data_IF_139283439523
#
_entry.id   IF_139283439523
#
_cell.length_a   1.000
_cell.length_b   1.000
_cell.length_c   1.000
_cell.angle_alpha   90.00
_cell.angle_beta   90.00
_cell.angle_gamma   90.00
#
_symmetry.space_group_name_H-M   'P 1'
#
loop_
_entity.id
_entity.type
_entity.pdbx_description
1 polymer ?
#
# COMPACT_ATOMS: atom_id res chain seq x y z
N UNK A 1 -5.27 33.61 5.86
CA UNK A 1 -5.98 32.33 5.96
C UNK A 1 -4.51 31.34 6.55
N UNK A 2 -3.34 30.83 7.01
CA UNK A 2 -2.65 30.06 7.69
C UNK A 2 -3.01 29.06 6.70
N UNK A 3 -1.71 28.79 5.68
CA UNK A 3 -1.54 27.82 5.07
C UNK A 3 -1.91 26.13 5.27
N UNK A 4 -2.62 25.44 5.36
CA UNK A 4 -2.46 24.17 5.57
C UNK A 4 -1.60 23.63 5.64
N UNK A 5 -0.89 22.64 7.01
CA UNK A 5 0.35 22.10 6.36
C UNK A 5 0.28 20.72 5.37
N UNK A 6 -1.03 20.28 4.97
CA UNK A 6 -1.36 19.28 4.10
C UNK A 6 -0.94 19.61 2.85
N UNK A 7 -0.31 21.04 2.60
CA UNK A 7 -0.11 21.65 1.14
C UNK A 7 1.83 22.11 1.38
N UNK A 8 2.08 22.19 2.37
CA UNK A 8 3.34 22.81 2.28
C UNK A 8 4.23 21.44 2.05
N UNK A 9 5.17 22.08 1.66
CA UNK A 9 6.38 21.05 0.88
C UNK A 9 7.07 19.95 2.34
N UNK A 10 7.36 18.58 2.18
CA UNK A 10 7.79 17.99 2.90
C UNK A 10 9.68 17.19 2.42
N UNK A 11 10.68 17.18 3.60
CA UNK A 11 11.77 16.76 2.56
C UNK A 11 11.78 15.19 3.13
N UNK A 12 12.07 14.21 1.72
CA UNK A 12 12.05 12.35 2.65
C UNK A 12 13.41 12.05 1.99
N UNK A 13 14.30 11.68 2.91
CA UNK A 13 15.21 11.68 2.38
C UNK A 13 16.19 12.98 1.83
N UNK A 14 16.92 12.94 0.38
CA UNK A 14 17.31 13.44 -0.39
C UNK A 14 16.84 14.40 -1.07
N UNK A 15 14.80 14.08 -1.08
CA UNK A 15 14.04 14.54 -2.15
C UNK A 15 12.88 15.26 -1.22
N UNK A 16 12.05 16.06 -1.82
CA UNK A 16 11.23 17.11 -1.18
C UNK A 16 10.24 16.29 -2.26
N UNK A 17 8.82 16.02 -1.40
CA UNK A 17 7.57 16.44 -1.81
C UNK A 17 7.17 17.56 -1.85
N UNK A 18 6.15 17.76 -2.56
CA UNK A 18 5.86 19.19 -2.58
C UNK A 18 4.36 19.57 -1.72
N UNK A 19 3.62 18.58 -1.42
CA UNK A 19 3.04 18.68 -0.51
C UNK A 19 2.59 17.25 0.17
N UNK A 20 1.82 17.56 0.95
CA UNK A 20 1.72 16.06 2.40
C UNK A 20 0.47 15.01 1.72
N UNK A 21 0.26 15.07 0.70
CA UNK A 21 -0.77 13.97 0.22
C UNK A 21 -0.08 13.34 -0.49
N UNK A 22 -0.44 11.94 0.01
CA UNK A 22 -0.02 10.78 -1.00
C UNK A 22 -1.01 9.73 -1.58
N UNK A 23 -0.91 9.10 -2.64
CA UNK A 23 -1.83 8.59 -3.54
C UNK A 23 -1.35 7.11 -3.31
N UNK A 24 -1.65 6.21 -2.39
CA UNK A 24 -1.75 4.82 -1.98
C UNK A 24 -1.85 3.86 -3.20
N UNK A 25 -0.74 2.88 -3.21
CA UNK A 25 -0.39 1.84 -4.23
C UNK A 25 -1.85 1.09 -4.30
N UNK A 26 -2.65 1.37 -5.69
CA UNK A 26 -3.98 0.40 -5.48
C UNK A 26 -4.01 -0.29 -7.01
N UNK A 27 -4.14 -1.90 -6.66
CA UNK A 27 -3.99 -2.65 -7.49
C UNK A 27 -5.14 -2.93 -8.85
N UNK A 28 -4.88 -2.39 -9.68
CA UNK A 28 -6.29 -2.26 -10.41
C UNK A 28 -6.58 -3.32 -11.76
N UNK A 29 -5.80 -4.49 -11.87
CA UNK A 29 -5.66 -5.74 -12.49
C UNK A 29 -6.37 -4.90 -14.47
N UNK A 30 -4.98 -3.67 -14.36
CA UNK A 30 -4.85 -3.05 -15.59
C UNK A 30 -3.44 -3.14 -16.58
N UNK A 31 -2.74 -4.43 -16.07
CA UNK A 31 -1.81 -4.57 -17.14
C UNK A 31 -2.14 -5.13 -18.10
N UNK A 32 -0.92 -5.21 -19.10
CA UNK A 32 -1.39 -6.60 -20.15
C UNK A 32 -1.09 -7.72 -19.91
N UNK A 33 -0.93 -9.17 -20.52
CA UNK A 33 -0.57 -10.30 -20.25
C UNK A 33 0.85 -10.36 -19.88
N UNK A 34 1.70 -9.53 -20.04
CA UNK A 34 2.90 -9.63 -19.69
C UNK A 34 3.14 -9.23 -18.64
N UNK A 35 2.36 -8.04 -17.97
CA UNK A 35 2.64 -7.29 -17.03
C UNK A 35 3.26 -6.55 -17.37
N UNK A 36 3.05 -5.65 -18.72
CA UNK A 36 3.25 -4.08 -18.79
C UNK A 36 2.62 -3.47 -18.74
N UNK A 37 2.71 -2.13 -18.18
CA UNK A 37 2.08 -0.92 -17.75
C UNK A 37 1.21 -1.29 -19.55
N UNK A 38 -0.07 -0.73 -19.66
CA UNK A 38 -1.69 -0.97 -20.65
C UNK A 38 -1.63 0.17 -21.03
N UNK A 39 -2.83 0.86 -22.14
CA UNK A 39 -3.12 2.19 -22.25
C UNK A 39 -4.34 2.80 -21.45
N UNK A 40 -4.87 1.71 -20.50
CA UNK A 40 -5.27 1.77 -19.27
C UNK A 40 -4.48 2.13 -17.68
N UNK A 41 -3.33 1.59 -17.88
CA UNK A 41 -2.69 1.23 -16.74
C UNK A 41 -2.04 3.29 -17.30
N UNK A 42 -1.79 3.47 -18.16
CA UNK A 42 -1.07 4.83 -18.91
C UNK A 42 -2.09 5.75 -18.44
N UNK A 43 -3.42 5.73 -18.76
CA UNK A 43 -4.43 6.97 -18.94
C UNK A 43 -4.78 6.85 -16.63
N UNK A 44 -4.54 6.22 -16.46
CA UNK A 44 -4.69 6.06 -15.12
C UNK A 44 -3.60 6.40 -14.29
N UNK A 45 -2.47 6.14 -14.32
CA UNK A 45 -1.56 7.03 -13.79
C UNK A 45 -1.27 8.17 -14.39
N UNK A 46 -1.33 8.76 -15.37
CA UNK A 46 -1.32 10.46 -16.15
C UNK A 46 -2.39 11.23 -15.46
N UNK A 47 -3.41 10.53 -14.83
CA UNK A 47 -4.67 11.17 -14.28
C UNK A 47 -3.99 11.76 -12.95
N UNK A 48 -3.43 10.56 -12.13
CA UNK A 48 -2.99 10.62 -11.17
C UNK A 48 -1.75 12.12 -10.90
N UNK A 49 -0.86 12.08 -12.17
CA UNK A 49 0.28 12.62 -11.73
C UNK A 49 0.18 14.09 -12.21
N UNK A 50 -1.07 14.49 -13.04
CA UNK A 50 -1.76 16.03 -13.56
C UNK A 50 -2.67 16.18 -12.10
N UNK A 51 -3.28 15.58 -11.42
CA UNK A 51 -3.77 16.05 -10.00
C UNK A 51 -2.68 16.31 -8.82
N UNK A 52 -1.83 16.26 -9.07
CA UNK A 52 -0.31 16.58 -8.21
C UNK A 52 -0.41 16.37 -6.80
N UNK A 53 -0.33 14.86 -6.37
CA UNK A 53 0.30 14.70 -5.07
C UNK A 53 1.77 14.90 -4.93
N UNK A 54 2.26 15.15 -3.46
CA UNK A 54 3.43 14.92 -3.37
C UNK A 54 3.81 13.50 -3.36
N UNK A 55 3.69 12.55 -3.46
CA UNK A 55 3.77 11.22 -3.33
C UNK A 55 2.45 10.21 -4.19
N UNK A 56 3.34 9.57 -5.15
CA UNK A 56 2.51 8.94 -6.44
C UNK A 56 2.76 7.34 -5.53
N UNK A 57 2.24 6.41 -5.15
CA UNK A 57 3.09 4.59 -5.34
C UNK A 57 2.24 3.98 -6.63
N UNK A 58 2.87 3.48 -7.36
CA UNK A 58 2.43 2.52 -8.31
C UNK A 58 2.47 1.57 -7.15
N UNK A 59 1.05 0.63 -8.18
CA UNK A 59 0.35 -0.60 -7.63
C UNK A 59 1.56 -1.57 -6.96
N UNK A 60 0.77 -2.52 -6.68
CA UNK A 60 1.81 -3.85 -5.76
C UNK A 60 2.37 -4.33 -7.29
N UNK A 61 3.51 -3.92 -7.38
CA UNK A 61 3.68 -4.33 -8.56
C UNK A 61 4.85 -6.19 -8.47
N UNK A 62 4.20 -6.92 -8.72
CA UNK A 62 5.10 -8.26 -8.36
C UNK A 62 6.41 -8.44 -8.89
N UNK A 63 7.28 -9.19 -7.83
CA UNK A 63 9.10 -9.50 -8.51
C UNK A 63 8.97 -10.65 -9.01
N UNK A 64 7.83 -11.43 -9.05
CA UNK A 64 7.68 -13.12 -9.55
C UNK A 64 6.59 -13.00 -10.17
N UNK A 65 6.54 -13.51 -11.48
CA UNK A 65 5.26 -14.08 -12.87
C UNK A 65 4.90 -14.85 -11.86
N UNK A 66 5.60 -15.96 -11.23
CA UNK A 66 5.04 -16.63 -10.95
C UNK A 66 4.18 -16.85 -9.17
N UNK A 67 4.07 -15.48 -8.76
CA UNK A 67 3.90 -15.18 -7.28
C UNK A 67 2.90 -13.94 -8.12
N UNK A 68 1.71 -14.29 -8.62
CA UNK A 68 0.58 -12.83 -8.66
C UNK A 68 -0.56 -13.65 -7.91
N UNK A 69 -1.22 -12.43 -7.06
CA UNK A 69 -2.41 -12.02 -6.64
C UNK A 69 -3.40 -11.86 -7.30
N UNK A 70 -2.93 -11.17 -8.79
CA UNK A 70 -4.12 -10.40 -9.85
C UNK A 70 -3.33 -11.36 -11.54
N UNK A 71 -4.87 -11.60 -12.24
CA UNK A 71 -4.57 -12.14 -13.28
C UNK A 71 -3.63 -11.14 -14.42
N UNK A 72 -3.79 -9.68 -14.10
CA UNK A 72 -3.11 -8.89 -14.88
C UNK A 72 -3.02 -7.87 -14.06
N UNK A 73 -1.94 -7.70 -13.09
CA UNK A 73 -0.59 -7.73 -12.22
C UNK A 73 0.54 -6.81 -12.98
N UNK A 74 0.90 -6.10 -12.92
CA UNK A 74 2.50 -5.14 -13.04
C UNK A 74 3.21 -6.12 -12.67
N UNK A 75 4.50 -6.49 -13.39
CA UNK A 75 5.60 -7.08 -13.02
C UNK A 75 6.84 -5.87 -13.27
N UNK A 76 7.73 -6.72 -12.41
CA UNK A 76 8.61 -5.82 -12.48
C UNK A 76 9.93 -6.90 -12.83
N UNK A 77 10.23 -7.37 -13.75
CA UNK A 77 11.44 -8.52 -14.31
C UNK A 77 12.12 -8.12 -15.62
N UNK A 78 13.34 -8.91 -15.55
CA UNK A 78 13.89 -8.02 -16.76
C UNK A 78 13.23 -7.88 -18.06
N UNK A 79 12.31 -8.64 -18.38
CA UNK A 79 11.95 -7.89 -19.69
C UNK A 79 10.68 -7.01 -19.76
N UNK A 80 10.50 -6.76 -18.41
CA UNK A 80 9.22 -5.20 -18.09
C UNK A 80 10.34 -4.16 -17.83
N UNK A 81 11.59 -4.34 -18.03
CA UNK A 81 12.48 -2.87 -17.61
C UNK A 81 12.29 -2.12 -18.54
N UNK A 82 11.98 -1.84 -20.14
CA UNK A 82 12.19 -1.45 -21.25
C UNK A 82 10.71 -0.11 -21.03
N UNK A 83 9.49 -1.23 -20.98
CA UNK A 83 8.55 -0.43 -20.74
C UNK A 83 8.17 -0.10 -19.51
N UNK A 84 8.38 -0.39 -18.24
CA UNK A 84 8.42 0.60 -17.47
C UNK A 84 9.73 1.73 -16.88
N UNK A 85 10.87 1.84 -17.84
CA UNK A 85 11.19 3.35 -18.58
C UNK A 85 10.38 3.90 -19.21
N UNK A 86 10.09 3.41 -20.20
CA UNK A 86 8.97 4.42 -21.24
C UNK A 86 7.79 5.33 -19.97
N UNK A 87 7.31 4.14 -19.52
CA UNK A 87 6.35 4.58 -18.64
C UNK A 87 6.87 5.56 -17.93
N UNK A 88 7.55 5.29 -16.72
CA UNK A 88 8.14 6.20 -15.92
C UNK A 88 8.48 8.09 -16.64
N UNK A 89 8.98 7.90 -17.95
CA UNK A 89 9.49 8.93 -18.47
C UNK A 89 8.18 9.52 -19.20
N UNK A 90 7.39 9.10 -19.59
CA UNK A 90 5.87 9.47 -19.80
C UNK A 90 4.99 9.86 -18.59
N UNK A 91 5.33 9.49 -17.62
CA UNK A 91 4.58 10.08 -15.80
C UNK A 91 4.89 11.05 -15.81
N UNK A 92 6.20 11.29 -15.83
CA UNK A 92 7.22 12.74 -15.36
C UNK A 92 7.09 13.53 -16.71
N UNK A 93 6.94 13.40 -17.67
CA UNK A 93 6.44 14.57 -18.50
C UNK A 93 4.93 15.55 -18.36
N UNK A 94 3.96 13.93 -17.99
CA UNK A 94 3.00 14.50 -17.56
C UNK A 94 3.04 15.74 -15.88
N UNK A 95 3.70 15.37 -15.13
CA UNK A 95 3.97 16.21 -13.95
C UNK A 95 5.59 15.99 -13.64
N UNK A 96 6.20 16.63 -13.60
CA UNK A 96 7.46 16.06 -13.02
C UNK A 96 7.64 16.00 -11.56
N UNK A 97 6.87 16.85 -10.80
CA UNK A 97 7.05 17.71 -9.02
C UNK A 97 6.69 15.89 -8.12
N UNK A 98 5.60 15.11 -8.29
CA UNK A 98 5.26 13.87 -7.43
C UNK A 98 6.49 12.57 -7.77
N UNK A 99 6.62 12.72 -6.15
CA UNK A 99 7.86 11.32 -6.13
C UNK A 99 7.12 10.31 -6.38
N UNK A 100 7.61 9.26 -7.32
CA UNK A 100 7.05 8.37 -8.11
C UNK A 100 7.69 7.08 -7.47
N UNK A 101 6.90 6.21 -6.10
CA UNK A 101 7.48 5.09 -5.32
C UNK A 101 6.93 3.59 -6.42
N UNK A 102 7.32 2.87 -6.65
CA UNK A 102 7.38 1.58 -6.72
C UNK A 102 7.03 0.57 -5.71
N UNK A 103 5.92 -0.01 -5.47
CA UNK A 103 5.58 -1.11 -4.60
C UNK A 103 6.14 -2.49 -4.64
N UNK A 104 7.21 -3.37 -4.24
CA UNK A 104 7.42 -3.87 -4.59
C UNK A 104 6.44 -5.38 -3.65
N UNK A 105 6.21 -6.29 -4.43
CA UNK A 105 5.45 -7.49 -3.99
C UNK A 105 5.90 -8.73 -4.08
N UNK A 106 5.66 -9.72 -3.54
CA UNK A 106 5.47 -11.27 -3.58
C UNK A 106 4.18 -11.62 -2.78
N UNK A 107 3.44 -12.26 -3.69
CA UNK A 107 1.82 -13.00 -3.00
C UNK A 107 2.10 -14.02 -2.03
N UNK A 108 2.88 -15.00 -1.79
CA UNK A 108 2.71 -15.70 -0.73
C UNK A 108 1.44 -16.64 -0.78
N UNK A 109 1.14 -16.95 0.23
CA UNK A 109 -0.36 -17.20 -0.14
C UNK A 109 -1.46 -16.65 -0.23
N UNK A 110 -1.71 -15.28 -0.98
CA UNK A 110 -2.16 -14.93 -1.30
C UNK A 110 -1.97 -15.13 -3.32
N UNK A 111 -1.58 -15.63 -3.58
CA UNK A 111 -0.82 -16.39 -4.75
C UNK A 111 -1.82 -16.64 -5.26
N UNK A 112 -2.94 -16.69 -6.76
CA UNK A 112 -4.49 -17.09 -7.33
C UNK A 112 -3.60 -18.58 -8.29
N UNK A 113 -4.13 -19.73 -7.32
CA UNK A 113 -3.61 -21.04 -8.10
C UNK A 113 -3.93 -21.26 -9.31
N UNK A 114 -5.00 -20.53 -10.31
CA UNK A 114 -5.63 -20.34 -11.45
C UNK A 114 -4.54 -19.87 -12.55
N UNK A 115 -3.72 -19.39 -12.25
CA UNK A 115 -2.41 -18.47 -12.84
C UNK A 115 -1.38 -18.39 -12.19
N UNK A 116 -0.79 -19.04 -11.15
CA UNK A 116 0.45 -18.78 -9.89
C UNK A 116 0.62 -19.87 -9.55
N UNK A 117 1.95 -20.01 -8.70
CA UNK A 117 2.04 -20.97 -7.96
C UNK A 117 1.87 -19.95 -6.43
N UNK A 118 1.12 -21.11 -5.38
CA UNK A 118 0.67 -20.61 -4.28
C UNK A 118 1.80 -21.29 -3.11
N UNK A 119 2.32 -20.11 -2.71
CA UNK A 119 3.44 -20.66 -1.65
C UNK A 119 3.61 -20.07 -0.52
N UNK A 120 3.61 -20.57 0.62
CA UNK A 120 3.51 -19.66 2.03
C UNK A 120 4.54 -20.61 3.15
N UNK A 121 4.63 -19.78 4.09
CA UNK A 121 6.05 -19.64 5.46
C UNK A 121 5.33 -20.72 6.03
N UNK A 122 3.89 -21.24 6.54
CA UNK A 122 3.35 -21.78 7.14
C UNK A 122 1.69 -21.66 6.75
N UNK A 123 1.07 -23.16 6.12
CA UNK A 123 -0.26 -23.34 5.78
C UNK A 123 -1.21 -22.46 6.99
N UNK A 124 -1.72 -21.29 6.30
CA UNK A 124 -3.33 -21.05 7.22
C UNK A 124 -4.51 -21.89 6.85
N UNK A 125 -4.98 -22.12 8.05
CA UNK A 125 -6.43 -23.26 7.65
C UNK A 125 -7.23 -22.67 6.66
N UNK A 126 -7.46 -23.63 5.30
CA UNK A 126 -8.63 -23.42 4.16
C UNK A 126 -7.39 -22.31 2.91
N UNK A 127 -6.42 -22.27 3.33
CA UNK A 127 -5.54 -21.52 2.03
C UNK A 127 -4.73 -22.35 1.37
N UNK A 128 -3.78 -23.19 2.04
CA UNK A 128 -2.91 -24.08 1.58
C UNK A 128 -2.23 -23.76 1.06
N UNK A 129 -0.68 -24.42 0.34
CA UNK A 129 0.47 -23.69 -0.50
C UNK A 129 1.33 -24.27 -0.10
N UNK A 130 2.45 -24.40 -1.19
CA UNK A 130 3.79 -25.22 -1.16
C UNK A 130 4.79 -24.26 -0.29
N UNK A 131 5.06 -24.99 0.56
CA UNK A 131 6.05 -24.76 1.80
C UNK A 131 7.39 -24.19 1.30
N UNK A 132 7.59 -23.08 1.51
CA UNK A 132 8.87 -22.38 1.04
C UNK A 132 10.21 -22.94 1.90
N UNK A 133 11.13 -22.84 1.34
CA UNK A 133 12.21 -23.54 1.56
C UNK A 133 13.36 -22.16 2.08
N UNK A 134 14.77 -22.22 2.30
CA UNK A 134 15.15 -21.32 2.95
C UNK A 134 16.03 -20.55 1.31
N UNK A 135 16.29 -21.60 0.76
CA UNK A 135 16.71 -21.08 -0.48
C UNK A 135 15.80 -20.39 -1.90
N UNK A 136 14.48 -20.72 -1.51
CA UNK A 136 13.41 -20.43 -2.05
C UNK A 136 13.04 -18.52 -1.32
N UNK A 137 13.01 -18.53 -0.33
CA UNK A 137 13.26 -16.99 0.30
C UNK A 137 14.24 -16.46 -0.10
N UNK A 138 15.95 -16.68 0.14
CA UNK A 138 16.89 -16.10 -0.66
C UNK A 138 17.04 -15.56 -1.71
N UNK A 139 16.38 -16.66 -2.83
CA UNK A 139 15.99 -16.15 -4.29
C UNK A 139 14.82 -15.02 -4.49
N UNK A 140 13.88 -15.56 -3.52
CA UNK A 140 12.92 -13.97 -3.85
C UNK A 140 13.34 -12.45 -3.14
N UNK A 141 14.28 -12.90 -2.12
CA UNK A 141 14.98 -11.66 -1.77
C UNK A 141 15.66 -10.86 -2.89
N UNK A 142 16.24 -11.68 -3.88
CA UNK A 142 16.86 -11.62 -4.93
C UNK A 142 16.60 -10.91 -5.92
N UNK A 143 15.02 -11.54 -5.90
CA UNK A 143 13.73 -10.48 -7.12
C UNK A 143 13.54 -9.31 -6.77
N UNK A 144 13.46 -9.26 -5.15
CA UNK A 144 13.81 -7.88 -4.69
C UNK A 144 14.21 -6.74 -5.18
N UNK A 145 15.67 -7.15 -4.75
CA UNK A 145 16.44 -6.44 -5.04
C UNK A 145 16.87 -5.98 -6.50
N UNK A 146 16.73 -7.25 -7.57
CA UNK A 146 16.62 -6.77 -8.93
C UNK A 146 15.35 -5.76 -9.31
N UNK A 147 14.31 -6.21 -8.80
CA UNK A 147 12.98 -4.82 -9.30
C UNK A 147 13.38 -3.65 -8.43
N UNK A 148 13.55 -3.80 -7.36
CA UNK A 148 14.39 -2.62 -6.83
C UNK A 148 15.43 -1.67 -7.94
N UNK A 149 16.48 -2.81 -8.63
CA UNK A 149 17.44 -2.14 -9.70
C UNK A 149 16.71 -1.05 -10.63
N UNK A 150 15.73 -2.43 -11.58
CA UNK A 150 14.90 -1.78 -12.53
C UNK A 150 14.10 -0.98 -12.27
N UNK A 151 13.45 -0.63 -11.42
CA UNK A 151 12.63 0.78 -10.76
C UNK A 151 13.78 1.36 -10.58
N UNK A 152 15.13 1.42 -10.44
CA UNK A 152 15.74 2.81 -10.28
C UNK A 152 16.52 3.01 -11.73
N UNK A 153 16.60 2.28 -12.46
CA UNK A 153 17.27 2.16 -13.79
C UNK A 153 15.80 3.07 -14.93
N UNK A 154 15.09 2.60 -14.48
CA UNK A 154 13.56 3.15 -14.64
C UNK A 154 13.18 4.62 -14.75
N UNK A 155 14.19 5.22 -13.80
CA UNK A 155 14.30 6.52 -12.95
C UNK A 155 12.92 6.82 -11.60
N UNK A 156 12.56 5.58 -11.27
CA UNK A 156 11.53 6.08 -9.84
C UNK A 156 12.26 6.09 -9.34
N UNK A 157 11.28 7.39 -8.29
CA UNK A 157 12.15 7.99 -7.23
C UNK A 157 12.13 7.38 -6.02
N UNK A 158 12.06 5.94 -6.02
CA UNK A 158 12.05 5.10 -4.72
C UNK A 158 11.13 3.70 -4.75
N UNK A 159 11.51 2.98 -3.89
CA UNK A 159 10.72 1.53 -3.70
C UNK A 159 10.29 1.45 -2.34
N UNK A 160 8.97 0.75 -2.40
CA UNK A 160 8.39 0.04 -0.80
C UNK A 160 8.45 -1.56 -1.08
N UNK A 161 9.14 -1.80 -0.07
CA UNK A 161 9.14 -3.42 0.06
C UNK A 161 8.13 -3.45 0.92
N UNK A 162 6.86 -4.26 -0.08
CA UNK A 162 5.29 -4.10 1.07
C UNK A 162 5.49 -5.52 2.21
N UNK A 163 5.38 -5.49 3.34
CA UNK A 163 5.17 -5.76 4.73
C UNK A 163 3.85 -5.53 5.30
N UNK A 164 3.07 -5.48 4.26
CA UNK A 164 1.58 -5.17 4.66
C UNK A 164 0.38 -6.19 3.73
N UNK A 165 -0.77 -6.25 4.56
CA UNK A 165 -1.87 -6.88 3.71
C UNK A 165 -2.03 -8.36 3.65
N UNK A 166 -1.19 -9.25 4.95
CA UNK A 166 -1.26 -10.40 4.21
C UNK A 166 -0.60 -10.91 2.79
N UNK A 167 0.15 -10.18 2.26
CA UNK A 167 1.32 -10.31 1.10
C UNK A 167 2.52 -11.13 1.87
N UNK A 168 3.48 -12.28 1.41
CA UNK A 168 4.73 -12.82 1.73
C UNK A 168 5.37 -12.04 3.34
N UNK A 169 5.67 -10.73 2.86
CA UNK A 169 6.47 -10.38 4.41
C UNK A 169 5.52 -9.59 5.09
N UNK A 170 4.37 -9.58 5.07
CA UNK A 170 3.75 -9.81 6.34
C UNK A 170 3.22 -11.79 6.89
N UNK A 171 3.15 -12.43 5.95
CA UNK A 171 3.01 -13.88 6.57
C UNK A 171 4.70 -14.31 6.85
N UNK A 172 5.76 -13.97 6.45
CA UNK A 172 7.10 -14.16 7.30
C UNK A 172 7.16 -13.42 8.75
N UNK A 173 6.71 -12.01 8.86
CA UNK A 173 6.80 -11.60 10.43
C UNK A 173 5.29 -12.07 10.80
N UNK A 174 4.86 -12.45 10.73
CA UNK A 174 3.78 -13.11 11.99
C UNK A 174 4.38 -14.21 12.63
N UNK A 175 3.74 -13.91 14.14
CA UNK A 175 3.76 -15.16 15.13
C UNK A 175 3.18 -16.19 14.75
N UNK A 176 2.21 -16.93 14.00
CA UNK A 176 1.95 -17.85 13.35
C UNK A 176 3.26 -18.94 12.62
N UNK A 177 4.37 -17.90 12.13
CA UNK A 177 5.32 -18.15 11.49
C UNK A 177 5.98 -19.30 12.43
N UNK A 178 6.12 -20.13 13.12
CA UNK A 178 6.92 -20.48 14.52
C UNK A 178 7.99 -22.09 13.80
N UNK A 179 8.25 -22.37 12.91
CA UNK A 179 8.85 -23.33 11.95
C UNK A 179 9.79 -22.82 12.23
N UNK A 180 11.27 -23.76 12.88
CA UNK A 180 12.22 -23.98 13.33
C UNK A 180 13.56 -23.78 12.32
N UNK A 181 13.09 -22.73 11.03
CA UNK A 181 14.14 -22.41 10.00
C UNK A 181 14.58 -20.65 10.39
N UNK A 182 15.50 -20.28 9.44
CA UNK A 182 16.21 -19.02 9.15
C UNK A 182 15.13 -17.76 9.41
N UNK A 183 14.29 -18.41 8.86
CA UNK A 183 13.14 -16.81 8.60
C UNK A 183 12.11 -17.27 9.41
N UNK A 184 12.05 -18.20 10.48
CA UNK A 184 10.87 -18.28 11.52
C UNK A 184 11.27 -18.45 12.68
N UNK A 185 9.84 -19.22 13.73
CA UNK A 185 10.48 -19.19 15.15
C UNK A 185 10.44 -17.80 16.18
N UNK A 186 11.44 -17.44 16.82
CA UNK A 186 11.92 -16.43 17.02
C UNK A 186 11.45 -15.20 16.49
N UNK A 187 11.31 -13.95 17.15
CA UNK A 187 11.03 -12.40 16.31
C UNK A 187 12.25 -12.37 15.49
N UNK A 188 13.54 -12.47 16.11
CA UNK A 188 15.15 -12.10 15.74
C UNK A 188 15.28 -12.92 14.19
N UNK A 189 14.49 -14.23 14.35
CA UNK A 189 14.63 -14.73 12.66
C UNK A 189 13.74 -14.08 11.48
N UNK A 190 12.30 -13.80 12.29
CA UNK A 190 11.18 -13.72 11.39
C UNK A 190 11.50 -12.33 10.96
N UNK A 191 12.19 -11.32 11.09
CA UNK A 191 12.68 -9.75 10.91
C UNK A 191 13.57 -9.77 10.52
N UNK A 192 14.54 -11.08 9.72
CA UNK A 192 15.56 -11.00 8.67
C UNK A 192 15.16 -10.93 7.04
N UNK A 193 14.21 -11.45 7.12
CA UNK A 193 13.55 -11.21 5.62
C UNK A 193 13.84 -9.48 5.04
N UNK A 194 13.00 -8.97 5.81
CA UNK A 194 12.76 -7.58 5.98
C UNK A 194 14.35 -7.02 6.09
N UNK A 195 15.07 -7.06 6.61
CA UNK A 195 15.89 -6.72 6.92
C UNK A 195 17.45 -7.07 5.95
N UNK A 196 17.32 -8.19 5.36
CA UNK A 196 18.05 -8.49 4.42
C UNK A 196 17.83 -7.81 2.99
N UNK A 197 16.22 -7.70 2.51
CA UNK A 197 16.12 -7.28 1.21
C UNK A 197 16.66 -5.58 1.33
N UNK A 198 16.39 -4.48 2.78
CA UNK A 198 17.23 -3.20 2.88
C UNK A 198 18.88 -3.46 2.26
N UNK A 199 19.17 -4.14 3.07
CA UNK A 199 20.69 -4.14 3.10
C UNK A 199 21.29 -4.42 1.82
N UNK A 200 20.71 -5.74 1.09
CA UNK A 200 20.89 -5.75 -0.24
C UNK A 200 20.40 -4.83 -1.22
N UNK A 201 19.36 -4.26 -0.93
CA UNK A 201 19.11 -3.16 -1.67
C UNK A 201 20.04 -1.99 -1.89
N UNK A 202 20.44 -1.52 -0.21
CA UNK A 202 21.50 -0.53 -0.28
C UNK A 202 22.14 -0.55 -0.76
N UNK A 203 23.12 -2.25 -0.80
CA UNK A 203 24.54 -2.49 -1.17
C UNK A 203 24.19 -2.46 -3.12
N UNK A 204 23.53 -2.59 -3.68
CA UNK A 204 23.15 -2.97 -5.09
C UNK A 204 22.65 -1.17 -5.58
N UNK A 205 21.95 -0.30 -4.51
CA UNK A 205 21.76 0.96 -5.28
C UNK A 205 22.42 1.99 -4.41
N UNK A 206 23.89 2.37 -4.17
CA UNK A 206 24.33 3.25 -3.10
C UNK A 206 23.55 4.61 -3.12
N UNK A 207 23.12 4.70 -3.97
CA UNK A 207 22.20 6.75 -4.51
C UNK A 207 21.26 6.83 -3.32
N UNK A 208 21.94 8.01 -2.27
CA UNK A 208 21.40 8.58 -1.47
C UNK A 208 20.17 9.08 -1.58
N UNK A 209 19.51 9.48 -3.01
CA UNK A 209 19.17 10.05 -3.71
C UNK A 209 17.43 9.07 -3.80
N UNK A 210 17.97 7.53 -3.96
CA UNK A 210 16.99 6.71 -4.45
C UNK A 210 16.25 6.63 -2.88
N UNK A 211 14.95 6.56 -2.68
CA UNK A 211 14.05 6.63 -1.56
C UNK A 211 13.85 4.58 -1.38
N UNK A 212 13.88 4.07 -0.01
CA UNK A 212 14.00 3.12 0.54
C UNK A 212 12.59 3.39 1.69
N UNK A 213 11.20 2.47 0.95
CA UNK A 213 10.48 2.68 2.38
C UNK A 213 9.74 1.28 2.53
N UNK A 214 9.00 1.02 3.42
CA UNK A 214 8.00 0.31 3.74
C UNK A 214 6.76 0.64 4.17
N UNK A 215 5.32 0.03 2.88
CA UNK A 215 4.12 -0.35 3.88
C UNK A 215 3.95 -1.03 4.63
N UNK A 216 4.03 -1.01 6.05
CA UNK A 216 4.06 -2.44 7.09
C UNK A 216 2.49 -2.15 7.82
N UNK A 217 1.97 -3.32 8.10
CA UNK A 217 0.51 -3.52 8.61
C UNK A 217 1.15 -3.53 10.24
N UNK A 218 1.00 -2.71 11.37
CA UNK A 218 0.91 -2.54 12.10
C UNK A 218 0.02 -3.64 13.11
N UNK A 219 -0.73 -4.19 13.18
CA UNK A 219 -1.79 -5.06 13.60
C UNK A 219 -2.95 -5.69 12.30
N UNK A 220 -2.81 -7.51 11.93
CA UNK A 220 -3.73 -7.77 11.44
C UNK A 220 -5.39 -7.94 11.89
N UNK A 221 -5.07 -8.20 13.08
CA UNK A 221 -6.61 -8.71 13.94
C UNK A 221 -7.15 -10.07 13.30
N UNK A 222 -5.85 -11.04 13.23
CA UNK A 222 -6.22 -12.21 13.08
C UNK A 222 -5.92 -13.40 14.01
N UNK A 223 -5.62 -14.83 14.43
CA UNK A 223 -4.94 -15.27 15.86
C UNK A 223 -3.53 -15.56 14.90
N UNK A 224 -2.47 -15.04 15.66
CA UNK A 224 -1.29 -15.46 15.24
C UNK A 224 -0.58 -14.41 14.19
N UNK A 225 -1.58 -13.21 13.82
CA UNK A 225 -1.44 -12.56 12.62
C UNK A 225 -0.11 -11.25 13.13
N UNK A 226 0.84 -10.87 12.23
CA UNK A 226 1.60 -9.59 12.23
C UNK A 226 1.24 -8.35 13.79
N UNK A 227 2.10 -8.28 14.65
CA UNK A 227 1.30 -7.16 15.61
C UNK A 227 0.32 -7.77 16.53
N UNK A 228 0.48 -9.27 17.02
CA UNK A 228 -0.61 -9.91 18.02
C UNK A 228 0.49 -10.37 18.90
N UNK A 229 0.47 -11.18 20.09
CA UNK A 229 1.04 -11.35 21.30
C UNK A 229 1.19 -12.73 21.61
N UNK A 230 1.10 -13.44 20.14
CA UNK A 230 1.43 -14.87 20.08
C UNK A 230 0.67 -15.69 19.17
N UNK A 231 1.17 -16.86 19.03
CA UNK A 231 1.17 -17.49 17.31
C UNK A 231 -0.83 -17.84 16.94
N UNK A 232 -1.22 -17.58 18.90
CA UNK A 232 -2.71 -18.54 18.31
C UNK A 232 -3.81 -17.47 18.99
N UNK A 233 -3.38 -16.26 19.01
CA UNK A 233 -4.06 -15.32 19.57
C UNK A 233 -4.32 -13.72 18.47
N UNK A 234 -5.29 -13.09 18.79
CA UNK A 234 -5.38 -11.94 18.03
C UNK A 234 -5.16 -10.71 18.73
N UNK A 235 -4.43 -10.96 20.29
CA UNK A 235 -4.89 -10.04 21.26
C UNK A 235 -3.04 -8.78 20.41
N UNK A 236 -3.15 -7.57 20.00
CA UNK A 236 -2.46 -6.55 19.84
C UNK A 236 -1.67 -6.58 20.68
N UNK A 237 -0.14 -6.90 20.16
CA UNK A 237 0.94 -6.34 20.55
C UNK A 237 2.07 -5.43 19.72
N UNK A 238 2.46 -4.31 19.52
CA UNK A 238 2.94 -3.48 19.13
C UNK A 238 4.75 -3.73 19.11
N UNK A 239 5.18 -4.97 19.96
CA UNK A 239 6.49 -4.41 20.46
C UNK A 239 7.51 -5.01 19.25
N UNK A 240 6.73 -5.93 18.47
CA UNK A 240 7.41 -6.60 17.40
C UNK A 240 7.44 -5.61 16.39
N UNK A 241 6.34 -5.29 15.57
CA UNK A 241 6.29 -4.08 14.60
C UNK A 241 7.21 -2.41 14.85
N UNK A 242 7.11 -2.35 16.12
CA UNK A 242 7.61 -1.22 16.59
C UNK A 242 9.31 -1.52 16.45
N UNK A 243 9.50 -2.34 16.60
CA UNK A 243 11.28 -2.90 16.92
C UNK A 243 11.36 -3.38 15.29
N UNK A 244 10.60 -3.90 14.46
CA UNK A 244 10.75 -4.17 12.81
C UNK A 244 10.73 -2.43 12.44
N UNK A 245 9.75 -1.61 12.48
CA UNK A 245 10.22 0.10 12.44
C UNK A 245 11.67 0.78 12.19
N UNK A 246 12.23 0.32 13.92
CA UNK A 246 13.47 1.12 14.29
C UNK A 246 14.35 0.14 13.32
N UNK A 247 14.56 -1.06 13.73
CA UNK A 247 15.77 -1.81 12.86
C UNK A 247 15.40 -1.79 11.13
N UNK A 248 14.73 -0.98 10.62
CA UNK A 248 14.45 -0.80 9.17
C UNK A 248 14.94 0.86 9.16
N UNK A 249 14.65 1.28 9.60
CA UNK A 249 15.65 2.87 10.23
C UNK A 249 16.39 3.05 9.88
N UNK A 250 17.59 1.90 10.91
CA UNK A 250 18.84 2.11 10.90
C UNK A 250 19.02 1.37 9.77
N UNK A 251 18.66 1.09 9.05
CA UNK A 251 19.36 0.29 7.30
C UNK A 251 18.63 1.22 6.37
N UNK A 252 18.57 2.25 7.08
CA UNK A 252 18.64 3.59 5.68
C UNK A 252 16.93 3.70 5.16
N UNK A 253 15.56 3.65 6.08
CA UNK A 253 14.90 3.66 5.88
C UNK A 253 14.62 5.35 5.50
N UNK A 254 14.17 5.65 4.28
CA UNK A 254 13.54 7.40 3.91
C UNK A 254 11.76 7.89 4.31
N UNK A 255 11.01 6.41 4.47
CA UNK A 255 9.83 6.76 4.96
C UNK A 255 9.03 5.10 5.10
N UNK A 256 7.61 5.09 6.14
CA UNK A 256 7.10 3.96 6.42
C UNK A 256 5.50 4.80 5.98
N UNK A 257 4.89 3.56 5.17
CA UNK A 257 3.25 3.93 5.06
C UNK A 257 2.63 3.25 6.19
N UNK A 258 1.86 3.31 7.05
CA UNK A 258 1.75 2.90 8.09
C UNK A 258 0.17 2.36 7.70
N UNK A 259 -0.22 0.75 7.89
CA UNK A 259 -1.57 0.34 7.66
C UNK A 259 -1.74 -0.64 8.66
N UNK A 260 -2.93 -1.33 8.34
CA UNK A 260 -3.19 -2.54 9.53
C UNK A 260 -4.45 -3.40 8.68
N UNK A 261 -4.79 -4.64 9.35
CA UNK A 261 -5.52 -5.54 8.91
C UNK A 261 -5.21 -6.22 7.59
N UNK A 262 -6.19 -7.37 6.90
CA UNK A 262 -5.78 -8.03 6.43
C UNK A 262 -7.05 -7.85 5.36
N UNK A 263 -6.59 -7.36 3.70
CA UNK A 263 -7.96 -6.98 3.20
C UNK A 263 -8.97 -8.89 3.10
N UNK A 264 -7.85 -9.96 2.66
CA UNK A 264 -8.30 -11.30 3.10
C UNK A 264 -9.66 -11.50 3.71
N UNK A 265 -9.21 -11.26 5.03
CA UNK A 265 -9.58 -11.85 6.17
C UNK A 265 -10.27 -10.54 7.22
N UNK A 266 -9.78 -9.31 7.40
CA UNK A 266 -10.15 -8.33 8.14
C UNK A 266 -10.73 -6.83 7.41
N UNK A 267 -11.27 -7.09 6.68
CA UNK A 267 -11.66 -6.26 5.73
C UNK A 267 -12.00 -4.90 5.91
N UNK A 268 -12.55 -4.68 7.04
CA UNK A 268 -13.12 -3.52 7.86
C UNK A 268 -11.74 -2.63 8.89
N UNK A 269 -10.94 -3.58 9.10
CA UNK A 269 -9.88 -2.84 9.67
C UNK A 269 -8.76 -2.22 8.37
N UNK A 270 -8.47 -3.01 7.69
CA UNK A 270 -7.56 -3.01 6.39
C UNK A 270 -8.08 -1.26 5.49
N UNK A 271 -9.55 -1.62 5.55
CA UNK A 271 -10.28 -0.64 4.72
C UNK A 271 -11.33 0.13 5.33
N UNK A 272 -11.15 0.63 6.64
CA UNK A 272 -12.39 1.33 7.46
C UNK A 272 -13.44 1.62 6.70
N UNK A 273 -14.36 1.76 7.02
CA UNK A 273 -16.01 2.13 6.72
C UNK A 273 -16.38 2.61 7.70
N UNK A 274 -18.01 3.38 7.18
CA UNK A 274 -19.22 3.56 8.17
C UNK A 274 -19.66 2.91 9.23
N UNK A 275 -19.24 1.04 9.18
CA UNK A 275 -19.60 -0.21 9.52
C UNK A 275 -19.45 -0.02 11.13
N UNK A 276 -17.74 0.37 11.16
CA UNK A 276 -16.78 0.32 12.30
C UNK A 276 -16.09 1.36 11.80
N UNK A 277 -16.41 2.79 12.47
CA UNK A 277 -15.56 3.98 12.02
C UNK A 277 -14.64 4.10 13.21
N UNK A 278 -14.48 2.66 13.86
CA UNK A 278 -13.29 3.58 14.93
C UNK A 278 -12.44 2.41 14.68
N UNK A 279 -11.98 2.12 13.89
CA UNK A 279 -10.68 1.63 12.90
C UNK A 279 -9.92 2.69 12.28
N UNK A 280 -11.24 3.60 11.82
CA UNK A 280 -10.15 4.63 11.21
C UNK A 280 -9.19 5.44 12.52
N UNK A 281 -9.70 5.57 13.63
CA UNK A 281 -8.75 6.22 15.16
C UNK A 281 -8.03 5.14 15.19
N UNK A 282 -8.17 3.89 15.30
CA UNK A 282 -6.92 2.87 15.69
C UNK A 282 -5.85 2.62 14.72
N UNK A 283 -6.45 3.16 13.33
CA UNK A 283 -4.83 3.97 12.40
C UNK A 283 -4.33 5.06 12.50
N UNK A 284 -4.98 6.00 13.02
CA UNK A 284 -4.14 7.03 13.89
C UNK A 284 -3.63 6.84 15.06
N UNK A 285 -3.99 5.88 15.90
CA UNK A 285 -2.76 5.49 16.86
C UNK A 285 -2.11 4.47 16.32
N UNK A 286 -1.58 4.01 15.44
CA UNK A 286 -0.88 2.93 15.19
C UNK A 286 0.35 4.35 14.39
N UNK A 287 0.17 4.99 13.27
CA UNK A 287 0.70 5.86 12.97
C UNK A 287 1.48 6.92 13.89
N UNK A 288 0.50 7.28 15.20
CA UNK A 288 1.16 7.87 16.22
C UNK A 288 2.14 7.10 16.82
N UNK A 289 2.26 5.80 17.19
CA UNK A 289 2.86 4.90 17.69
C UNK A 289 4.42 5.38 16.85
N UNK A 290 4.02 4.61 15.26
CA UNK A 290 5.49 4.36 14.53
C UNK A 290 6.04 5.44 14.33
N UNK A 291 5.27 7.07 14.20
CA UNK A 291 6.08 8.06 14.35
C UNK A 291 6.80 8.14 15.64
N UNK A 292 6.68 8.23 16.81
CA UNK A 292 7.45 8.07 18.28
C UNK A 292 9.29 7.11 17.85
N UNK A 293 8.89 6.08 16.87
CA UNK A 293 10.44 5.49 16.90
C UNK A 293 10.65 5.98 15.77
N UNK A 294 10.36 6.40 15.03
CA UNK A 294 10.69 6.88 13.68
C UNK A 294 10.91 8.48 13.06
N UNK A 295 10.61 9.61 13.79
CA UNK A 295 10.90 10.59 13.66
C UNK A 295 12.12 10.89 14.54
N UNK A 296 13.15 12.25 14.05
CA UNK A 296 12.44 12.71 12.80
C UNK A 296 13.34 12.42 11.63
N UNK A 297 13.57 11.15 11.74
CA UNK A 297 14.49 10.96 10.64
C UNK A 297 13.79 10.32 9.17
N UNK A 298 12.80 9.41 9.70
CA UNK A 298 12.09 8.65 8.42
C UNK A 298 10.34 9.25 8.45
N UNK A 299 9.84 9.38 7.60
CA UNK A 299 8.86 10.39 7.37
C UNK A 299 7.54 9.21 7.72
N UNK A 300 6.78 9.61 8.34
CA UNK A 300 5.96 8.49 8.22
C UNK A 300 4.60 9.33 7.44
N UNK A 301 3.97 8.13 7.00
CA UNK A 301 2.69 8.45 5.59
C UNK A 301 1.83 7.57 6.74
N UNK A 302 0.33 8.53 6.42
CA UNK A 302 -0.71 7.66 7.11
C UNK A 302 -1.71 6.84 6.16
N UNK A 303 -2.12 5.91 6.43
CA UNK A 303 -3.78 5.36 5.89
C UNK A 303 -4.81 5.98 6.66
N UNK A 304 -6.07 5.24 6.02
CA UNK A 304 -7.58 5.11 6.21
C UNK A 304 -7.92 6.94 6.24
N UNK A 305 -7.46 7.71 5.45
CA UNK A 305 -7.73 9.00 5.42
C UNK A 305 -9.15 9.12 4.21
N UNK A 306 -9.12 7.99 3.36
CA UNK A 306 -10.70 7.68 2.33
C UNK A 306 -12.03 8.21 3.19
N UNK A 307 -12.13 7.04 4.32
CA UNK A 307 -13.11 7.32 5.19
C UNK A 307 -13.95 8.38 5.19
N UNK A 308 -12.83 9.66 5.95
CA UNK A 308 -13.18 10.87 6.25
C UNK A 308 -14.14 11.56 5.19
N UNK A 309 -13.66 11.99 3.80
CA UNK A 309 -14.78 12.42 2.85
C UNK A 309 -14.26 13.49 3.10
N UNK A 310 -15.30 14.88 3.01
CA UNK A 310 -16.09 16.24 2.75
C UNK A 310 -16.54 16.30 4.51
N UNK A 311 -16.54 14.85 5.32
CA UNK A 311 -17.23 14.59 6.80
C UNK A 311 -18.38 14.10 6.54
N UNK A 312 -19.06 14.47 5.44
CA UNK A 312 -20.86 14.04 4.93
C UNK A 312 -21.05 12.49 5.22
N UNK A 313 -20.23 11.92 6.75
CA UNK A 313 -20.73 10.77 6.78
C UNK A 313 -21.60 10.54 7.97
N UNK A 314 -21.40 11.57 9.03
CA UNK A 314 -22.16 11.65 10.66
C UNK A 314 -22.38 10.26 11.79
N UNK A 315 -21.42 9.40 10.76
CA UNK A 315 -21.39 8.08 11.76
C UNK A 315 -19.82 8.31 12.79
N UNK A 316 -19.37 9.55 12.63
CA UNK A 316 -18.49 9.96 14.00
C UNK A 316 -19.06 10.43 14.81
N UNK A 317 -20.31 11.11 15.14
CA UNK A 317 -21.07 11.15 15.56
C UNK A 317 -21.41 13.11 15.99
N UNK A 318 -19.64 13.62 15.14
CA UNK A 318 -19.27 15.19 15.40
C UNK A 318 -19.61 16.10 14.07
N UNK A 319 -19.57 17.52 14.57
CA UNK A 319 -19.76 18.25 13.01
C UNK A 319 -19.05 17.84 11.78
N UNK A 320 -19.42 17.86 10.81
CA UNK A 320 -19.58 17.72 9.62
C UNK A 320 -18.09 18.35 8.88
N UNK A 321 -17.53 19.64 9.53
CA UNK A 321 -16.27 20.44 9.26
C UNK A 321 -15.10 19.24 9.97
N UNK A 322 -15.59 18.82 11.27
CA UNK A 322 -14.53 18.24 12.13
C UNK A 322 -14.59 17.18 11.70
N UNK A 323 -15.00 15.90 11.16
CA UNK A 323 -15.18 14.89 10.32
C UNK A 323 -14.04 14.49 8.96
N UNK A 324 -14.10 15.85 8.68
CA UNK A 324 -13.68 15.83 7.02
C UNK A 324 -12.03 15.37 6.93
N UNK A 325 -11.54 14.46 5.67
CA UNK A 325 -10.07 14.56 5.49
C UNK A 325 -9.58 15.64 5.72
N UNK A 326 -10.29 16.85 5.25
CA UNK A 326 -9.29 18.34 5.73
C UNK A 326 -9.11 18.36 7.15
N UNK A 327 -9.77 18.48 8.04
CA UNK A 327 -9.86 18.38 9.50
C UNK A 327 -9.06 17.62 9.37
N UNK A 328 -8.90 16.23 9.79
CA UNK A 328 -8.10 15.18 10.38
C UNK A 328 -6.87 15.04 9.53
N UNK A 329 -6.58 15.24 8.37
CA UNK A 329 -5.31 15.55 7.64
C UNK A 329 -4.80 16.79 8.17
N UNK A 330 -5.04 18.08 8.17
CA UNK A 330 -4.71 19.24 8.77
C UNK A 330 -4.01 18.89 10.71
N UNK A 331 -5.29 17.99 11.26
CA UNK A 331 -4.97 18.04 13.02
C UNK A 331 -4.29 16.74 13.07
N UNK A 332 -3.75 15.79 12.24
CA UNK A 332 -3.20 15.18 12.87
C UNK A 332 -1.45 15.16 12.60
N UNK A 333 -1.18 16.23 11.25
CA UNK A 333 0.13 16.79 10.92
C UNK A 333 0.57 17.52 12.16
N UNK A 334 -0.76 18.59 12.74
CA UNK A 334 0.00 19.52 13.57
C UNK A 334 0.07 18.88 14.87
N UNK A 335 -0.81 17.80 15.36
CA UNK A 335 -0.40 17.00 16.63
C UNK A 335 0.57 15.85 16.74
N UNK A 336 1.46 16.24 15.16
CA UNK A 336 2.56 15.37 15.11
C UNK A 336 2.09 13.59 15.36
N UNK A 337 0.87 13.08 14.82
CA UNK A 337 0.44 11.95 14.65
C UNK A 337 1.36 11.15 13.36
N UNK A 338 1.31 12.01 12.32
CA UNK A 338 1.83 11.72 10.76
C UNK A 338 2.44 13.07 10.60
N UNK A 339 3.43 12.47 9.26
CA UNK A 339 3.86 13.79 8.32
C UNK A 339 2.93 13.89 7.24
N UNK A 340 2.75 12.95 6.49
CA UNK A 340 1.93 13.37 5.30
C UNK A 340 0.81 11.73 5.35
N UNK A 341 -0.39 12.26 4.91
CA UNK A 341 -1.80 11.70 4.66
C UNK A 341 -1.80 10.80 3.51
N UNK A 342 -2.37 9.63 3.40
CA UNK A 342 -2.31 8.88 2.16
C UNK A 342 -3.82 8.44 1.95
N UNK A 343 -4.08 8.90 0.99
CA UNK A 343 -5.71 8.14 0.26
C UNK A 343 -5.34 6.89 -1.05
N UNK A 344 -6.65 5.97 -0.43
CA UNK A 344 -6.56 4.62 -1.48
C UNK A 344 -7.87 5.25 -2.66
N UNK A 345 -9.29 4.43 -1.71
CA UNK A 345 -10.17 4.47 -2.67
C UNK A 345 -10.51 5.80 -3.43
N UNK A 346 -9.86 7.06 -2.53
CA UNK A 346 -11.11 8.25 -3.62
C UNK A 346 -9.54 8.57 -4.14
N UNK A 347 -8.64 8.00 -4.59
CA UNK A 347 -7.57 8.24 -5.71
C UNK A 347 -8.43 7.77 -6.87
N UNK A 348 -9.21 6.30 -6.71
CA UNK A 348 -10.17 6.26 -7.75
C UNK A 348 -11.43 6.96 -7.98
N UNK A 349 -11.99 7.77 -7.08
CA UNK A 349 -13.06 8.45 -7.50
C UNK A 349 -12.42 9.88 -7.87
N UNK A 350 -11.56 10.03 -7.52
CA UNK A 350 -11.42 11.65 -7.77
C UNK A 350 -9.58 11.32 -7.94
N UNK A 351 -9.18 11.25 -8.88
CA UNK A 351 -7.21 11.19 -9.27
C UNK A 351 -6.89 12.82 -8.55
N UNK A 352 -7.85 14.39 -9.24
CA UNK A 352 -7.57 15.16 -9.26
C UNK A 352 -7.65 15.71 -8.15
N UNK A 353 -8.32 14.98 -6.88
CA UNK A 353 -8.34 15.48 -5.23
C UNK A 353 -7.11 16.42 -5.00
N UNK A 354 -5.86 16.66 -5.24
CA UNK A 354 -4.76 17.33 -4.62
C UNK A 354 -5.05 18.53 -5.14
N UNK A 355 -4.97 18.46 -6.59
CA UNK A 355 -4.85 19.09 -7.25
C UNK A 355 -5.74 20.61 -6.63
N UNK A 356 -7.38 20.07 -6.92
CA UNK A 356 -8.23 20.24 -6.33
C UNK A 356 -8.86 21.59 -4.95
N UNK A 357 -7.96 20.69 -3.76
CA UNK A 357 -8.17 20.89 -2.94
C UNK A 357 -6.63 22.17 -2.75
N UNK A 358 -5.45 22.29 -3.46
CA UNK A 358 -4.60 23.16 -3.11
C UNK A 358 -4.83 24.29 -4.10
N UNK A 359 -5.95 24.48 -5.40
CA UNK A 359 -6.88 25.56 -5.47
C UNK A 359 -7.89 25.95 -4.72
N UNK A 360 -8.02 25.24 -3.65
CA UNK A 360 -9.32 25.60 -2.70
C UNK A 360 -10.70 25.06 -3.29
N UNK A 361 -10.71 24.57 -3.95
CA UNK A 361 -12.15 23.74 -4.64
C UNK A 361 -12.39 22.63 -4.51
N UNK A 362 -12.56 22.59 -2.70
CA UNK A 362 -13.01 21.18 -2.21
C UNK A 362 -14.37 20.50 -2.45
N UNK A 363 -15.57 21.38 -3.22
CA UNK A 363 -16.67 21.29 -3.66
C UNK A 363 -16.53 20.64 -4.95
N UNK A 364 -15.78 20.64 -5.72
CA UNK A 364 -15.39 20.38 -6.97
C UNK A 364 -14.98 18.60 -6.98
N UNK A 365 -14.82 17.81 -5.64
CA UNK A 365 -14.20 16.85 -5.40
C UNK A 365 -14.95 15.76 -5.03
N UNK A 366 -15.06 14.69 -6.32
CA UNK A 366 -15.47 13.41 -6.36
C UNK A 366 -15.31 12.57 -5.22
N UNK A 367 -16.26 12.73 -4.33
CA UNK A 367 -16.12 11.58 -2.87
C UNK A 367 -16.36 10.36 -3.02
N UNK A 368 -15.24 9.58 -2.53
CA UNK A 368 -15.14 8.00 -2.77
C UNK A 368 -16.97 8.13 -1.79
N UNK A 369 -17.33 6.94 -2.31
CA UNK A 369 -19.10 7.22 -1.33
C UNK A 369 -18.63 5.29 -0.56
N UNK A 370 -17.64 4.95 -0.52
CA UNK A 370 -16.91 3.62 0.22
C UNK A 370 -17.88 2.68 -0.25
N UNK A 371 -18.70 2.20 -1.02
CA UNK A 371 -19.41 1.47 -2.22
C UNK A 371 -18.92 0.13 -1.95
N UNK A 372 -17.63 0.02 -1.83
CA UNK A 372 -16.49 -1.07 -2.03
C UNK A 372 -16.94 -2.33 -3.63
N UNK A 373 -17.80 -1.86 -4.16
CA UNK A 373 -17.81 -2.29 -5.48
C UNK A 373 -16.43 -2.01 -6.75
N UNK A 374 -15.28 -1.55 -6.19
CA UNK A 374 -13.95 -1.51 -6.54
C UNK A 374 -13.06 -2.51 -6.05
N UNK A 375 -13.45 -3.03 -4.93
CA UNK A 375 -13.37 -4.17 -4.38
C UNK A 375 -13.84 -5.66 -5.18
N UNK A 376 -14.87 -5.57 -5.18
CA UNK A 376 -16.02 -6.61 -6.17
C UNK A 376 -14.93 -6.91 -7.51
N UNK A 377 -14.71 -5.72 -8.30
CA UNK A 377 -14.02 -5.59 -9.46
C UNK A 377 -12.28 -6.57 -9.46
N UNK A 378 -11.86 -6.27 -8.48
CA UNK A 378 -10.59 -6.42 -7.71
C UNK A 378 -10.60 -7.22 -7.25
N UNK A 379 -11.42 -8.28 -6.71
CA UNK A 379 -11.51 -10.15 -6.79
C UNK A 379 -12.01 -10.78 -7.55
N UNK A 380 -12.61 -9.97 -8.19
CA UNK A 380 -13.01 -10.81 -9.79
C UNK A 380 -12.39 -10.58 -10.72
N UNK A 381 -11.01 -10.47 -10.51
CA UNK A 381 -9.86 -10.36 -11.80
C UNK A 381 -10.33 -9.21 -12.95
N UNK A 382 -10.98 -8.28 -12.26
CA UNK A 382 -11.57 -7.17 -13.23
C UNK A 382 -10.72 -6.47 -13.46
N UNK A 383 -10.22 -5.05 -14.21
CA UNK A 383 -9.93 -4.14 -14.42
C UNK A 383 -11.04 -3.09 -13.31
N UNK A 384 -9.91 -2.67 -12.76
CA UNK A 384 -10.56 -2.00 -10.90
C UNK A 384 -10.39 -0.47 -11.52
N UNK A 385 -11.84 0.23 -10.72
CA UNK A 385 -11.62 1.52 -10.96
C UNK A 385 -12.89 1.92 -10.21
N UNK A 386 -13.13 3.77 -10.30
CA UNK A 386 -14.34 3.99 -9.18
C UNK A 386 -15.97 3.31 -10.63
N UNK A 387 -16.65 2.71 -9.88
CA UNK A 387 -17.98 2.42 -11.13
C UNK A 387 -19.20 3.55 -10.39
N UNK A 388 -18.60 4.65 -9.44
CA UNK A 388 -19.73 5.53 -9.14
C UNK A 388 -19.63 6.78 -10.22
N UNK A 389 -18.33 7.24 -10.71
CA UNK A 389 -17.40 8.29 -11.06
C UNK A 389 -17.24 8.08 -12.20
N UNK A 390 -17.13 6.94 -12.78
CA UNK A 390 -16.52 6.61 -14.40
C UNK A 390 -17.29 5.10 -14.77
N UNK A 391 -17.74 5.57 -16.34
CA UNK A 391 -18.93 4.71 -17.10
C UNK A 391 -18.29 3.32 -17.16
N UNK A 392 -17.36 3.71 -17.80
CA UNK A 392 -16.23 2.03 -18.13
C UNK A 392 -16.15 1.28 -17.01
N UNK A 393 -15.92 1.34 -15.97
CA UNK A 393 -16.19 0.78 -14.75
C UNK A 393 -17.15 0.48 -14.32
N UNK A 394 -18.56 1.00 -14.30
CA UNK A 394 -19.90 0.72 -14.00
C UNK A 394 -20.41 -0.38 -14.99
N UNK A 395 -19.65 -0.23 -16.14
CA UNK A 395 -20.57 -1.22 -17.09
C UNK A 395 -19.68 -2.69 -17.19
N UNK A 396 -18.68 -2.51 -16.80
CA UNK A 396 -17.38 -3.54 -16.16
C UNK A 396 -18.09 -4.65 -15.19
N UNK A 397 -18.59 -3.76 -13.88
CA UNK A 397 -19.16 -4.29 -13.08
C UNK A 397 -20.47 -4.72 -13.23
N UNK A 398 -21.43 -4.18 -14.49
CA UNK A 398 -22.72 -4.38 -14.68
C UNK A 398 -22.49 -5.89 -15.38
N UNK A 399 -21.30 -6.41 -16.34
CA UNK A 399 -21.50 -7.62 -17.10
C UNK A 399 -20.74 -8.59 -16.00
N UNK A 400 -19.76 -7.95 -15.28
CA UNK A 400 -19.27 -9.35 -14.26
C UNK A 400 -20.48 -9.55 -12.88
N UNK A 401 -21.20 -8.99 -12.84
CA UNK A 401 -22.16 -8.99 -11.93
C UNK A 401 -23.03 -9.99 -12.79
N UNK A 402 -23.70 -10.11 -13.48
CA UNK A 402 -24.53 -10.88 -14.57
C UNK A 402 -23.81 -12.35 -14.97
N UNK A 403 -22.58 -12.27 -14.94
CA UNK A 403 -21.49 -13.56 -15.29
C UNK A 403 -21.94 -14.34 -13.57
N UNK A 404 -21.53 -13.69 -12.87
CA UNK A 404 -20.96 -13.91 -11.12
C UNK A 404 -22.14 -13.62 -10.38
N UNK A 405 -23.24 -13.14 -10.30
CA UNK A 405 -24.13 -12.72 -9.49
C UNK A 405 -23.23 -11.55 -8.39
N UNK A 406 -23.72 -11.09 -7.54
CA UNK A 406 -23.48 -9.53 -6.67
C UNK A 406 -22.43 -10.68 -5.54
N UNK A 407 -21.21 -9.84 -5.08
CA UNK A 407 -20.16 -10.20 -4.12
C UNK A 407 -21.01 -10.16 -3.00
N UNK A 408 -20.88 -10.65 -2.06
CA UNK A 408 -21.62 -9.99 -0.51
C UNK A 408 -20.35 -9.99 -0.06
N UNK A 409 -18.86 -9.03 0.64
CA UNK A 409 -18.58 -9.31 1.54
C UNK A 409 -18.78 -9.46 2.93
N UNK A 410 -18.38 -10.72 3.58
CA UNK A 410 -18.73 -10.98 4.54
C UNK A 410 -18.04 -9.78 5.59
N UNK A 411 -18.33 -9.20 6.42
CA UNK A 411 -17.84 -8.12 7.58
C UNK A 411 -17.66 -8.48 8.74
N UNK A 412 -16.70 -9.72 9.02
CA UNK A 412 -16.87 -9.83 10.20
C UNK A 412 -15.10 -8.98 10.59
#
# INVERSE_FOLDING_TARGET
MEKSPLFTPIAIGKKEATNRLVINAMECCDSDELGNPSPRTYRRYARLFEGGAGVIFLEAITTSYESRARLNQLSIMPHNAKPLEKFVAEMKRVNPKPLFIFQLTHAGELSNPEFSRRVCVKPLPGLGGDLLSEEDVDAIIDQFVLGARIAYDAGADGVDVKLCHGYLGTQILRPYNDRPWKYGGPWERRRQFAFEIYERIRKAIPDPNFLLGSKVTMWEGIPGGQGCAGPDTAIMDLSEPLDLLRGLKERGANFILVSAGNPSLTIALAHPDKRIPDYAYLHHYFQKEARKVLAPEVVTMGSAYSIFRDGNNNFLGVEREKSSLLYWGKKNIEDGVVDMIAVGRQSLADPFLPKKLLEGKPEEVRWCTLCDACMELLIRQQPTGCVVHEKEYAEILRETRKKYGVLKFKHT
#
